data_IF_715163894091
#
_entry.id   IF_715163894091
#
_cell.length_a   1.000
_cell.length_b   1.000
_cell.length_c   1.000
_cell.angle_alpha   90.00
_cell.angle_beta   90.00
_cell.angle_gamma   90.00
#
_symmetry.space_group_name_H-M   'P 1'
#
loop_
_entity.id
_entity.type
_entity.pdbx_description
1 polymer ?
#
# COMPACT_ATOMS: atom_id res chain seq x y z
N UNK A 1 -12.70 -22.24 -9.08
CA UNK A 1 -12.67 -22.62 -8.08
C UNK A 1 -13.78 -22.03 -7.05
N UNK A 2 -14.99 -22.22 -7.10
CA UNK A 2 -16.19 -21.64 -6.50
C UNK A 2 -16.29 -22.01 -4.87
N UNK A 3 -16.49 -20.40 -3.78
CA UNK A 3 -16.30 -20.46 -2.85
C UNK A 3 -17.79 -19.46 -2.24
N UNK A 4 -18.72 -20.09 -1.46
CA UNK A 4 -19.53 -19.05 -1.26
C UNK A 4 -19.40 -18.65 0.45
N UNK A 5 -19.43 -17.71 0.76
CA UNK A 5 -19.90 -17.15 2.45
C UNK A 5 -20.98 -17.14 2.73
N UNK A 6 -21.84 -17.64 3.39
CA UNK A 6 -23.41 -17.88 4.07
C UNK A 6 -23.63 -16.51 4.91
N UNK A 7 -24.47 -16.45 5.22
CA UNK A 7 -25.25 -15.80 6.68
C UNK A 7 -24.69 -14.59 6.83
N UNK A 8 -23.82 -13.82 6.48
CA UNK A 8 -22.55 -12.90 6.74
C UNK A 8 -23.94 -11.43 6.73
N UNK A 9 -23.46 -10.43 7.51
CA UNK A 9 -24.13 -8.94 7.53
C UNK A 9 -23.11 -7.93 6.57
N UNK A 10 -23.36 -7.79 5.23
CA UNK A 10 -22.41 -7.27 4.40
C UNK A 10 -22.92 -5.60 4.51
N UNK A 11 -21.74 -5.27 4.31
CA UNK A 11 -21.23 -3.40 4.52
C UNK A 11 -20.90 -3.57 3.53
N UNK A 12 -21.52 -2.62 1.85
CA UNK A 12 -20.53 -1.96 1.00
C UNK A 12 -21.48 -0.78 0.49
N UNK A 13 -20.90 0.40 1.00
CA UNK A 13 -21.10 1.25 0.64
C UNK A 13 -21.03 1.75 -1.29
N UNK A 14 -20.13 0.85 -1.56
CA UNK A 14 -20.22 1.54 -2.36
C UNK A 14 -21.91 0.74 -3.33
N UNK A 15 -22.30 -0.31 -3.43
CA UNK A 15 -23.01 -0.87 -4.05
C UNK A 15 -24.58 -0.78 -2.95
N UNK A 16 -24.46 0.56 -2.22
CA UNK A 16 -25.50 0.95 -1.33
C UNK A 16 -25.93 -0.65 -0.43
N UNK A 17 -25.05 -1.24 -0.27
CA UNK A 17 -25.54 -2.02 0.78
C UNK A 17 -25.08 -2.17 2.12
N UNK A 18 -26.50 -1.85 3.08
CA UNK A 18 -25.47 -1.28 4.50
C UNK A 18 -26.21 -2.80 5.60
N UNK A 19 -25.41 -3.06 6.05
CA UNK A 19 -25.98 -4.33 7.19
C UNK A 19 -26.98 -4.84 6.61
N UNK A 20 -27.11 -5.50 5.35
CA UNK A 20 -27.82 -6.62 5.19
C UNK A 20 -27.31 -8.05 4.88
N UNK A 21 -28.03 -9.05 5.43
CA UNK A 21 -28.13 -10.40 5.31
C UNK A 21 -27.89 -10.63 3.68
N UNK A 22 -26.22 -11.39 3.41
CA UNK A 22 -26.35 -11.75 2.51
C UNK A 22 -25.48 -13.05 1.92
N UNK A 23 -25.14 -13.89 1.35
CA UNK A 23 -24.40 -15.09 0.66
C UNK A 23 -23.64 -13.86 -0.33
N UNK A 24 -21.93 -13.92 -0.43
CA UNK A 24 -20.95 -14.27 -1.47
C UNK A 24 -20.73 -14.86 -1.75
N UNK A 25 -20.95 -14.79 -3.35
CA UNK A 25 -20.37 -16.31 -4.19
C UNK A 25 -18.70 -15.30 -4.84
N UNK A 26 -17.67 -16.29 -4.67
CA UNK A 26 -16.70 -16.16 -5.35
C UNK A 26 -16.05 -17.15 -6.16
N UNK A 27 -16.05 -16.82 -7.54
CA UNK A 27 -15.39 -17.74 -8.31
C UNK A 27 -14.14 -17.17 -9.15
N UNK A 28 -12.61 -18.09 -8.85
CA UNK A 28 -11.66 -17.69 -8.85
C UNK A 28 -11.10 -16.34 -8.96
N UNK A 29 -11.50 -15.76 -7.77
CA UNK A 29 -10.99 -14.59 -7.12
C UNK A 29 -11.64 -13.41 -7.29
N UNK A 30 -12.49 -13.45 -7.73
CA UNK A 30 -13.60 -12.70 -7.87
C UNK A 30 -15.07 -12.78 -7.46
N UNK A 31 -16.18 -11.55 -7.38
CA UNK A 31 -17.34 -11.62 -6.59
C UNK A 31 -18.27 -11.84 -8.17
N UNK A 32 -18.82 -12.90 -8.46
CA UNK A 32 -20.06 -13.13 -9.19
C UNK A 32 -21.42 -13.22 -7.83
N UNK A 33 -22.63 -12.55 -9.04
CA UNK A 33 -23.54 -12.50 -8.56
C UNK A 33 -24.59 -13.76 -8.67
N UNK A 34 -24.35 -14.60 -9.23
CA UNK A 34 -25.09 -15.94 -9.49
C UNK A 34 -24.43 -17.04 -10.10
N UNK A 35 -24.61 -18.51 -9.94
CA UNK A 35 -23.86 -19.28 -10.34
C UNK A 35 -24.55 -19.61 -11.83
N UNK A 36 -23.62 -20.25 -12.91
CA UNK A 36 -24.16 -21.20 -14.38
C UNK A 36 -24.46 -22.35 -13.97
N UNK A 37 -25.65 -22.40 -15.08
CA UNK A 37 -26.60 -23.61 -14.54
C UNK A 37 -26.38 -25.07 -14.20
N UNK A 38 -24.68 -25.35 -14.45
CA UNK A 38 -23.74 -26.01 -14.38
C UNK A 38 -22.81 -26.46 -13.38
N UNK A 39 -23.07 -25.07 -12.64
CA UNK A 39 -21.88 -24.89 -11.66
C UNK A 39 -22.25 -25.40 -10.44
N UNK A 40 -20.98 -25.73 -9.69
CA UNK A 40 -21.46 -26.52 -8.20
C UNK A 40 -20.31 -25.26 -7.14
N UNK A 41 -20.59 -25.14 -5.84
CA UNK A 41 -19.79 -24.70 -4.87
C UNK A 41 -18.81 -25.94 -4.61
N UNK A 42 -17.68 -25.56 -4.67
CA UNK A 42 -16.63 -26.09 -4.13
C UNK A 42 -16.38 -26.26 -2.32
N UNK A 43 -16.68 -25.31 -1.79
CA UNK A 43 -16.78 -24.59 -0.56
C UNK A 43 -17.75 -23.58 -0.11
N UNK A 44 -18.37 -23.95 0.76
CA UNK A 44 -19.29 -23.08 1.46
C UNK A 44 -18.79 -22.47 3.31
N UNK A 45 -18.69 -21.52 3.63
CA UNK A 45 -18.14 -20.94 4.66
C UNK A 45 -18.65 -20.13 5.86
N UNK A 46 -19.45 -20.25 6.87
CA UNK A 46 -20.15 -20.14 7.78
C UNK A 46 -20.12 -18.46 8.24
N UNK A 47 -20.16 -17.77 7.53
CA UNK A 47 -20.51 -16.28 8.52
C UNK A 47 -20.97 -15.57 9.35
N UNK A 48 -22.13 -16.56 9.79
CA UNK A 48 -22.54 -15.83 10.86
C UNK A 48 -22.24 -14.96 11.56
N UNK A 49 -22.69 -14.24 12.20
CA UNK A 49 -22.64 -13.21 13.34
C UNK A 49 -21.42 -12.52 13.21
N UNK A 50 -20.57 -12.31 11.28
CA UNK A 50 -19.38 -11.90 11.02
C UNK A 50 -20.26 -10.84 9.93
N UNK A 51 -19.26 -9.72 9.79
CA UNK A 51 -19.53 -8.57 8.90
C UNK A 51 -18.54 -8.54 7.76
N UNK A 52 -18.62 -8.82 6.57
CA UNK A 52 -18.18 -9.04 5.43
C UNK A 52 -18.25 -7.28 4.86
N UNK A 53 -16.96 -6.76 4.68
CA UNK A 53 -16.94 -5.51 4.18
C UNK A 53 -15.80 -5.89 2.85
N UNK A 54 -15.62 -4.66 2.11
CA UNK A 54 -14.75 -4.27 1.34
C UNK A 54 -12.96 -4.07 2.08
N UNK A 55 -12.20 -5.14 1.80
CA UNK A 55 -10.53 -4.68 2.67
C UNK A 55 -10.52 -3.22 2.62
N UNK A 56 -9.95 -2.32 3.79
CA UNK A 56 -9.12 -1.45 4.01
C UNK A 56 -7.99 -0.89 3.24
N UNK A 57 -7.91 0.16 2.67
CA UNK A 57 -7.07 0.53 2.05
C UNK A 57 -6.18 1.02 2.55
N UNK A 58 -4.74 1.20 2.71
CA UNK A 58 -3.93 2.27 3.49
C UNK A 58 -2.75 2.87 2.15
N UNK A 59 -3.77 4.03 1.95
CA UNK A 59 -2.89 4.77 1.02
C UNK A 59 -1.76 6.09 1.43
N UNK A 60 -0.80 5.94 2.41
CA UNK A 60 0.17 6.33 3.19
C UNK A 60 0.79 5.57 4.31
N UNK A 61 1.63 4.58 3.82
CA UNK A 61 2.31 3.91 5.23
C UNK A 61 3.71 3.40 4.38
N UNK A 62 5.15 3.70 5.38
CA UNK A 62 6.44 2.73 4.95
C UNK A 62 6.33 1.81 5.14
N UNK A 63 5.88 0.69 4.01
CA UNK A 63 6.10 -0.52 4.03
C UNK A 63 7.17 -1.20 3.68
N UNK A 64 8.00 -0.70 2.68
CA UNK A 64 9.21 -0.84 2.08
C UNK A 64 10.50 0.01 1.61
N UNK A 65 11.47 0.09 1.25
CA UNK A 65 12.47 0.99 0.39
C UNK A 65 13.04 1.31 2.16
N UNK A 66 14.14 3.07 1.50
CA UNK A 66 14.70 3.45 2.56
C UNK A 66 14.44 3.84 4.00
N UNK A 67 13.45 4.39 4.16
CA UNK A 67 13.05 4.78 5.90
C UNK A 67 12.69 2.99 6.42
N UNK A 68 12.25 2.26 6.08
CA UNK A 68 11.99 1.06 6.80
C UNK A 68 13.50 0.21 6.86
N UNK A 69 14.31 0.18 5.64
CA UNK A 69 15.75 -0.23 5.76
C UNK A 69 16.41 0.45 6.56
N UNK A 70 16.40 1.60 6.90
CA UNK A 70 16.90 2.47 8.05
C UNK A 70 16.78 2.00 9.24
N UNK A 71 15.70 2.04 9.60
CA UNK A 71 14.89 1.49 10.63
C UNK A 71 15.38 -0.08 10.91
N UNK A 72 15.33 -0.54 10.43
CA UNK A 72 15.93 -1.83 10.51
C UNK A 72 17.61 -2.19 10.62
N UNK A 73 18.27 -1.41 10.20
CA UNK A 73 19.87 -1.18 9.71
C UNK A 73 20.08 -0.70 11.55
N UNK A 74 19.01 0.02 11.90
CA UNK A 74 19.15 1.01 13.61
C UNK A 74 19.24 0.24 14.75
N UNK A 75 17.97 -0.89 14.30
CA UNK A 75 17.47 -1.36 15.45
C UNK A 75 17.66 -3.12 14.85
N UNK A 76 18.47 -3.59 14.75
CA UNK A 76 18.46 -5.27 14.01
C UNK A 76 18.50 -6.11 14.97
N UNK A 77 18.44 -6.07 16.70
CA UNK A 77 17.81 -6.63 17.36
C UNK A 77 16.07 -7.13 17.57
N UNK A 78 15.60 -5.93 17.24
CA UNK A 78 13.79 -5.92 16.57
C UNK A 78 13.66 -6.73 15.67
N UNK A 79 14.45 -7.40 14.73
CA UNK A 79 13.74 -8.17 13.67
C UNK A 79 14.06 -9.74 13.80
N UNK A 80 15.62 -9.98 14.81
CA UNK A 80 15.79 -11.21 15.22
C UNK A 80 15.32 -11.89 16.39
N UNK A 81 14.37 -11.43 17.04
CA UNK A 81 13.59 -12.19 17.90
C UNK A 81 13.43 -13.74 17.83
N UNK A 82 14.02 -14.77 18.02
CA UNK A 82 13.28 -16.05 17.76
C UNK A 82 12.57 -16.45 18.68
N UNK A 83 12.15 -15.75 19.53
CA UNK A 83 11.65 -16.39 21.33
C UNK A 83 10.53 -17.39 20.45
N UNK A 84 9.69 -18.77 20.95
CA UNK A 84 8.89 -19.07 21.25
C UNK A 84 7.46 -18.55 20.83
N UNK A 85 7.69 -17.84 22.05
CA UNK A 85 6.26 -16.76 22.19
C UNK A 85 5.92 -15.91 21.43
N UNK A 86 6.56 -15.84 19.73
CA UNK A 86 6.51 -15.28 19.09
C UNK A 86 4.88 -14.21 18.78
N UNK A 87 5.09 -13.27 19.14
CA UNK A 87 4.23 -12.04 18.97
C UNK A 87 4.11 -11.49 17.65
N UNK A 88 3.94 -11.70 16.19
CA UNK A 88 4.51 -10.18 15.38
C UNK A 88 4.01 -9.06 15.46
N UNK A 89 3.30 -9.11 15.93
CA UNK A 89 2.31 -7.41 16.67
C UNK A 89 3.39 -6.53 17.33
N UNK A 90 4.17 -6.78 18.38
CA UNK A 90 4.66 -6.55 19.44
C UNK A 90 6.43 -6.13 18.49
N UNK A 91 6.70 -6.33 17.35
CA UNK A 91 8.07 -5.73 16.71
C UNK A 91 7.83 -4.45 16.61
N UNK A 92 8.41 -3.27 16.95
CA UNK A 92 8.85 -1.88 16.16
C UNK A 92 9.17 -2.19 14.63
N UNK A 93 10.05 -2.58 14.28
CA UNK A 93 10.67 -2.61 12.61
C UNK A 93 10.37 -4.19 12.20
N UNK A 94 9.02 -4.38 12.14
CA UNK A 94 8.81 -5.78 11.05
C UNK A 94 9.52 -6.24 10.01
N UNK A 95 9.95 -7.44 9.59
CA UNK A 95 10.41 -7.94 8.58
C UNK A 95 8.96 -7.91 7.02
N UNK A 96 9.38 -7.92 6.00
CA UNK A 96 8.44 -8.38 5.28
C UNK A 96 7.24 -9.26 5.32
N UNK A 97 7.92 -10.14 5.49
CA UNK A 97 6.58 -11.27 6.29
C UNK A 97 5.78 -10.71 7.34
N UNK A 98 6.32 -10.00 8.43
CA UNK A 98 5.63 -9.62 9.74
C UNK A 98 5.06 -8.61 9.18
N UNK A 99 5.03 -7.18 8.35
CA UNK A 99 4.32 -6.42 7.63
C UNK A 99 3.13 -6.79 6.98
N UNK A 100 3.11 -8.33 6.29
CA UNK A 100 2.01 -8.44 5.47
C UNK A 100 1.23 -9.20 6.77
N UNK A 101 1.33 -9.81 7.56
CA UNK A 101 0.70 -10.43 8.59
C UNK A 101 -0.04 -9.08 9.47
N UNK A 102 0.98 -8.54 9.48
CA UNK A 102 0.23 -7.11 10.70
C UNK A 102 -0.82 -6.66 9.81
N UNK A 103 -0.74 -6.40 8.76
CA UNK A 103 -1.67 -5.90 7.97
C UNK A 103 -2.86 -6.24 7.22
N UNK A 104 -2.89 -7.87 7.10
CA UNK A 104 -4.00 -8.58 6.70
C UNK A 104 -4.95 -8.96 7.89
N UNK A 105 -4.11 -9.12 9.28
CA UNK A 105 -4.76 -8.76 10.64
C UNK A 105 -5.40 -7.92 11.26
N UNK A 106 -5.29 -6.25 10.64
CA UNK A 106 -5.54 -5.49 10.63
C UNK A 106 -7.09 -5.07 10.00
N UNK A 107 -7.10 -6.27 8.91
CA UNK A 107 -8.35 -6.07 7.94
C UNK A 107 -7.78 -5.47 6.37
N UNK A 108 -6.41 -5.06 6.26
CA UNK A 108 -5.90 -4.23 5.00
C UNK A 108 -5.95 -5.14 3.69
N UNK A 109 -6.24 -4.54 2.82
CA UNK A 109 -5.66 -5.82 1.60
C UNK A 109 -4.68 -5.37 0.63
N UNK A 110 -4.99 -3.69 0.85
CA UNK A 110 -3.52 -2.76 0.30
C UNK A 110 -3.14 -2.05 0.63
N UNK A 111 -2.00 -1.62 0.89
CA UNK A 111 -0.36 -0.42 0.98
C UNK A 111 -0.20 0.17 -0.16
N UNK A 112 0.18 1.65 0.30
CA UNK A 112 0.70 2.04 -0.42
C UNK A 112 1.92 2.86 0.15
N UNK A 113 3.39 2.52 -0.14
CA UNK A 113 4.57 3.42 0.27
C UNK A 113 4.59 4.95 -0.54
N UNK A 114 4.39 5.61 0.39
CA UNK A 114 4.40 7.64 -0.51
C UNK A 114 5.77 7.93 -0.04
N UNK A 115 7.13 7.24 -0.44
CA UNK A 115 8.04 7.82 -0.61
C UNK A 115 8.70 7.10 -1.12
N UNK A 116 8.30 6.77 -2.51
CA UNK A 116 9.66 6.10 -4.07
C UNK A 116 10.38 7.24 -4.33
N UNK A 117 11.95 7.18 -4.62
CA UNK A 117 12.71 8.30 -5.46
C UNK A 117 13.13 7.20 -6.39
N UNK A 118 13.48 7.86 -7.45
CA UNK A 118 14.23 6.98 -8.74
C UNK A 118 15.54 5.88 -8.40
N UNK A 119 16.36 6.95 -7.44
CA UNK A 119 17.77 5.58 -6.27
C UNK A 119 17.17 4.95 -6.31
N UNK A 120 15.72 4.60 -5.14
CA UNK A 120 15.82 3.25 -4.16
C UNK A 120 14.10 2.83 -4.96
N UNK A 121 13.56 3.12 -5.90
CA UNK A 121 12.52 2.61 -6.34
C UNK A 121 12.80 0.85 -6.64
N UNK A 122 13.75 0.89 -7.07
CA UNK A 122 13.59 -0.37 -7.61
C UNK A 122 13.83 -1.39 -6.33
N UNK A 123 14.70 -1.16 -5.58
CA UNK A 123 14.67 -1.64 -4.01
C UNK A 123 13.02 -2.09 -3.24
N UNK A 124 12.54 -0.55 -3.16
CA UNK A 124 11.05 -0.71 -2.70
C UNK A 124 10.22 -1.67 -2.99
N UNK A 125 10.28 -1.92 -4.55
CA UNK A 125 9.74 -2.69 -4.90
C UNK A 125 9.99 -4.25 -4.96
N UNK A 126 11.33 -4.28 -4.57
CA UNK A 126 11.61 -6.04 -4.41
C UNK A 126 11.39 -6.56 -3.01
N UNK A 127 11.82 -5.42 -2.24
CA UNK A 127 10.54 -5.58 -0.34
C UNK A 127 9.76 -5.82 -0.67
N UNK A 128 8.68 -4.69 -1.33
CA UNK A 128 7.39 -4.66 -1.27
C UNK A 128 6.82 -6.09 -1.98
N UNK A 129 7.63 -6.83 -3.34
CA UNK A 129 7.32 -8.10 -3.28
C UNK A 129 7.06 -8.97 -2.54
N UNK A 130 7.90 -8.89 -1.66
CA UNK A 130 8.23 -9.84 -0.34
C UNK A 130 7.15 -9.82 0.45
N UNK A 131 6.09 -8.87 0.75
CA UNK A 131 5.16 -8.62 1.60
C UNK A 131 3.81 -9.54 1.11
N UNK A 132 3.82 -10.41 1.78
CA UNK A 132 2.73 -11.18 1.63
C UNK A 132 0.81 -10.96 2.06
N UNK A 133 0.00 -11.12 0.82
CA UNK A 133 -0.91 -11.33 2.03
C UNK A 133 -2.00 -10.07 1.23
N UNK A 134 -0.96 -8.58 0.82
CA UNK A 134 -1.67 -7.20 0.49
C UNK A 134 -0.76 -7.14 -0.94
N UNK A 135 -2.16 -6.03 -1.27
CA UNK A 135 -1.59 -5.55 -3.10
C UNK A 135 -1.08 -4.36 -2.16
N UNK A 136 0.54 -3.61 -3.16
CA UNK A 136 1.00 -2.59 -3.31
C UNK A 136 1.46 -1.91 -4.19
N UNK A 137 1.98 -0.59 -3.61
CA UNK A 137 2.40 0.03 -4.82
C UNK A 137 3.26 1.43 -3.94
N UNK A 138 3.09 1.83 -5.18
CA UNK A 138 3.47 3.42 -4.46
C UNK A 138 3.46 4.63 -4.95
N UNK A 139 4.62 6.05 -4.35
CA UNK A 139 3.88 7.16 -4.90
C UNK A 139 5.17 8.00 -5.33
N UNK A 140 5.48 8.60 -6.37
CA UNK A 140 7.18 9.00 -6.37
C UNK A 140 6.61 10.34 -5.71
N UNK A 141 8.49 10.35 -4.60
CA UNK A 141 8.15 11.63 -3.66
C UNK A 141 8.39 12.77 -4.68
N UNK A 142 8.15 13.43 -4.64
CA UNK A 142 8.20 14.58 -6.01
C UNK A 142 8.36 16.23 -5.19
N UNK A 143 7.80 16.19 -4.11
CA UNK A 143 7.86 17.65 -3.08
C UNK A 143 9.07 18.13 -2.61
N UNK A 144 10.00 17.64 -2.95
CA UNK A 144 11.75 18.01 -2.38
C UNK A 144 12.11 17.64 -3.34
N UNK A 145 11.73 17.61 -4.79
CA UNK A 145 12.57 17.35 -5.91
C UNK A 145 13.30 18.23 -6.63
N UNK A 146 14.61 18.50 -6.14
CA UNK A 146 15.66 19.86 -6.48
C UNK A 146 15.34 20.16 -7.75
N UNK A 147 15.40 19.34 -8.96
CA UNK A 147 15.52 19.55 -10.28
C UNK A 147 13.68 19.96 -10.63
N UNK A 148 12.92 19.29 -10.19
CA UNK A 148 10.96 19.68 -10.34
C UNK A 148 11.43 21.02 -9.93
N UNK A 149 11.88 21.36 -8.59
CA UNK A 149 11.66 22.69 -8.05
C UNK A 149 12.11 23.91 -8.61
N UNK A 150 13.65 23.64 -9.32
CA UNK A 150 14.48 24.47 -10.17
C UNK A 150 13.49 25.05 -11.25
N UNK A 151 12.36 23.66 -12.07
CA UNK A 151 11.83 23.92 -13.52
C UNK A 151 10.58 24.75 -12.93
N UNK A 152 10.26 24.97 -11.76
CA UNK A 152 8.90 25.56 -11.38
C UNK A 152 9.44 27.25 -11.26
N UNK A 153 10.71 27.01 -10.05
CA UNK A 153 10.82 28.43 -9.83
C UNK A 153 11.65 29.06 -11.11
N UNK A 154 12.26 28.61 -12.40
CA UNK A 154 12.13 29.23 -13.43
C UNK A 154 11.33 29.55 -14.44
N UNK A 155 9.92 28.92 -14.15
CA UNK A 155 8.80 29.57 -14.95
C UNK A 155 8.90 28.49 -16.07
N UNK A 156 9.51 27.27 -16.31
CA UNK A 156 9.52 26.70 -17.42
C UNK A 156 8.34 26.15 -18.00
N UNK A 157 7.86 25.98 -19.10
CA UNK A 157 6.94 25.39 -19.80
C UNK A 157 6.31 24.34 -19.29
N UNK A 158 5.06 24.16 -18.80
CA UNK A 158 4.33 23.32 -18.40
C UNK A 158 4.53 21.94 -19.20
N UNK A 159 5.19 21.80 -20.58
CA UNK A 159 5.17 20.79 -21.16
C UNK A 159 6.38 19.97 -21.01
N UNK A 160 7.51 20.75 -20.50
CA UNK A 160 9.04 20.30 -19.64
C UNK A 160 8.28 19.63 -18.64
N UNK A 161 7.87 20.40 -17.70
CA UNK A 161 7.32 20.36 -15.88
C UNK A 161 6.47 18.40 -16.31
N UNK A 162 5.93 18.46 -17.89
CA UNK A 162 4.50 17.08 -17.66
C UNK A 162 5.85 16.08 -18.06
N UNK A 163 6.49 16.44 -18.73
CA UNK A 163 7.47 15.50 -19.21
C UNK A 163 8.71 14.54 -18.53
N UNK A 164 9.21 15.52 -17.45
CA UNK A 164 9.90 14.97 -16.16
C UNK A 164 9.09 14.50 -15.02
N UNK A 165 7.69 15.09 -15.03
CA UNK A 165 6.96 14.19 -13.72
C UNK A 165 6.74 13.05 -14.39
N UNK A 166 6.28 12.67 -16.05
CA UNK A 166 5.85 11.05 -16.70
C UNK A 166 7.20 10.59 -16.55
N UNK A 167 8.76 11.39 -16.52
CA UNK A 167 9.76 10.30 -16.58
C UNK A 167 9.64 9.84 -15.20
N UNK A 168 9.45 10.65 -14.12
CA UNK A 168 9.55 10.39 -13.10
C UNK A 168 8.74 9.01 -12.34
N UNK A 169 7.24 9.04 -13.00
CA UNK A 169 6.67 8.41 -13.11
C UNK A 169 6.96 6.78 -12.97
N UNK A 170 7.75 7.01 -14.88
CA UNK A 170 8.02 5.83 -15.35
C UNK A 170 8.92 5.01 -14.59
N UNK A 171 9.91 5.87 -14.26
CA UNK A 171 11.45 5.26 -13.65
C UNK A 171 11.12 4.42 -12.28
N UNK A 172 10.04 5.14 -11.38
CA UNK A 172 10.09 4.98 -10.27
C UNK A 172 8.92 4.06 -10.19
N UNK A 173 7.98 3.42 -11.38
CA UNK A 173 6.76 2.34 -11.44
C UNK A 173 5.72 2.75 -10.40
N UNK A 174 5.63 4.31 -10.46
CA UNK A 174 4.39 4.40 -9.56
C UNK A 174 3.11 4.85 -9.81
N UNK A 175 2.67 4.83 -9.11
CA UNK A 175 1.18 4.83 -9.43
C UNK A 175 0.30 6.39 -9.60
N UNK A 176 1.31 7.30 -8.89
CA UNK A 176 0.88 8.71 -8.80
C UNK A 176 2.19 9.67 -8.29
N UNK A 177 2.11 10.51 -8.09
CA UNK A 177 2.88 11.56 -6.97
C UNK A 177 2.60 11.50 -5.42
N UNK A 178 3.32 11.96 -5.21
CA UNK A 178 3.53 12.61 -3.35
C UNK A 178 4.00 14.09 -3.31
N UNK A 179 3.03 15.04 -2.64
CA UNK A 179 3.80 16.39 -2.58
C UNK A 179 3.49 16.17 -0.90
N UNK A 180 4.43 16.66 -0.17
CA UNK A 180 4.66 17.33 0.97
C UNK A 180 5.42 18.28 1.45
N UNK A 181 4.78 19.27 2.01
CA UNK A 181 5.62 20.31 2.78
C UNK A 181 7.02 20.68 1.43
N UNK A 182 6.46 21.02 0.01
CA UNK A 182 7.08 21.27 -0.96
C UNK A 182 8.52 22.53 -0.65
N UNK A 183 9.80 22.03 -1.19
CA UNK A 183 11.39 22.79 -0.77
C UNK A 183 11.48 22.42 0.75
N UNK A 184 10.39 22.72 1.99
CA UNK A 184 10.56 22.53 3.40
C UNK A 184 11.20 22.00 4.08
N UNK A 185 11.79 20.23 3.91
CA UNK A 185 12.92 19.56 3.81
C UNK A 185 13.84 19.66 3.51
N UNK A 186 13.99 20.24 2.23
CA UNK A 186 15.61 20.85 2.05
C UNK A 186 15.94 22.15 2.38
N UNK A 187 15.15 23.56 2.57
CA UNK A 187 14.99 24.18 3.24
C UNK A 187 15.71 23.78 5.24
N UNK A 188 14.95 22.79 5.53
CA UNK A 188 15.57 22.70 6.65
C UNK A 188 16.96 21.60 7.07
N UNK A 189 16.48 20.59 6.36
CA UNK A 189 18.06 19.99 6.26
C UNK A 189 19.00 20.48 6.03
N UNK A 190 19.01 21.46 4.87
CA UNK A 190 20.05 21.95 3.95
C UNK A 190 20.88 22.99 4.24
N UNK A 191 19.67 23.75 5.03
CA UNK A 191 19.94 25.26 5.19
C UNK A 191 19.69 26.36 4.33
N UNK A 192 19.01 25.21 3.05
CA UNK A 192 18.70 26.27 1.77
C UNK A 192 17.02 26.83 2.00
N UNK A 193 17.42 28.17 1.70
CA UNK A 193 16.13 29.07 1.59
C UNK A 193 15.27 28.81 0.70
N UNK A 194 13.54 28.38 1.47
CA UNK A 194 12.88 28.57 0.35
C UNK A 194 12.25 29.46 -0.88
N UNK A 195 12.62 28.47 -2.03
CA UNK A 195 12.19 29.57 -3.06
C UNK A 195 10.75 30.12 -3.17
N UNK A 196 11.18 31.48 -2.77
CA UNK A 196 10.16 32.32 -2.60
C UNK A 196 9.73 32.69 -4.15
#
# INVERSE_FOLDING_TARGET
MIIELKNANVFDPHNKIFNKKKNILIKDGKIINELEKNEKINKSINCKDKIIMPGAIDLHTHIGGGKVNIARLMFPEFHNDYSDNFDPTMINTPSTLKTGLKYIKMGYTSCFEPALLPINARQAHLEMADIPFVDKGGYALLGNDEFLLNLLAKKTSQSVINDYVAFILSATQSIGIKVVNPGGINAFKFNQRSLN
#
